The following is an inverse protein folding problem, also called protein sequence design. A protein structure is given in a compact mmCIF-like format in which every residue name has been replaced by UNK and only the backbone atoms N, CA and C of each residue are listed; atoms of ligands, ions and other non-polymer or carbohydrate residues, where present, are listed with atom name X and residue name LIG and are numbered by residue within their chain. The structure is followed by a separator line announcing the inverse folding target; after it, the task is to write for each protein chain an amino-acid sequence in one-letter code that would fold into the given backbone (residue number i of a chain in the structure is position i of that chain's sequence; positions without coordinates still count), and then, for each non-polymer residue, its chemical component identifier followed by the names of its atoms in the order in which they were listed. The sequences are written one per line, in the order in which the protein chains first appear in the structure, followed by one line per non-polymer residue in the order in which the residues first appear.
data_IF_593468660158
#
_entry.id   IF_593468660158
#
_cell.length_a   1.000
_cell.length_b   1.000
_cell.length_c   1.000
_cell.angle_alpha   90.00
_cell.angle_beta   90.00
_cell.angle_gamma   90.00
#
_symmetry.space_group_name_H-M   'P 1'
#
loop_
_entity.id
_entity.type
_entity.pdbx_description
1 polymer ?
#
# COMPACT_ATOMS: atom_id res chain seq x y z
N UNK A 1 -6.68 -18.74 -7.13
CA UNK A 1 -7.22 -17.76 -7.38
C UNK A 1 -6.03 -17.16 -8.01
N UNK A 2 -6.97 -16.46 -9.55
CA UNK A 2 -5.66 -15.37 -10.04
C UNK A 2 -5.77 -14.27 -9.60
N UNK A 3 -4.94 -13.54 -8.94
CA UNK A 3 -4.43 -13.01 -7.79
C UNK A 3 -4.27 -11.72 -8.48
N UNK A 4 -5.64 -11.22 -9.30
CA UNK A 4 -5.38 -9.19 -10.13
C UNK A 4 -5.17 -8.98 -9.36
N UNK A 5 -3.55 -8.29 -9.35
CA UNK A 5 -3.51 -7.15 -9.08
C UNK A 5 -4.74 -5.93 -9.05
N UNK A 6 -5.25 -5.37 -7.99
CA UNK A 6 -5.95 -4.39 -7.51
C UNK A 6 -5.72 -3.32 -8.35
N UNK A 7 -6.57 -2.80 -9.25
CA UNK A 7 -6.99 -1.82 -10.95
C UNK A 7 -7.64 -0.23 -9.84
N UNK A 8 -8.27 -0.38 -8.80
CA UNK A 8 -8.99 0.71 -8.50
C UNK A 8 -8.79 0.88 -6.92
N UNK A 9 -9.47 1.91 -6.13
CA UNK A 9 -8.89 1.86 -5.12
C UNK A 9 -10.32 1.10 -3.65
N UNK A 10 -11.22 1.19 -5.06
CA UNK A 10 -12.32 -0.32 -3.61
C UNK A 10 -11.98 -1.61 -3.63
N UNK A 11 -11.13 -2.02 -4.64
CA UNK A 11 -10.47 -3.23 -4.64
C UNK A 11 -9.56 -3.28 -3.84
N UNK A 12 -8.47 -2.66 -3.95
CA UNK A 12 -7.26 -2.10 -2.96
C UNK A 12 -7.70 -2.26 -1.73
N UNK A 13 -8.66 -1.70 -1.11
CA UNK A 13 -9.20 -1.52 0.58
C UNK A 13 -9.87 -2.74 1.02
N UNK A 14 -10.79 -3.68 0.11
CA UNK A 14 -10.80 -5.14 0.04
C UNK A 14 -9.93 -5.91 0.14
N UNK A 15 -8.88 -5.69 -0.45
CA UNK A 15 -7.92 -6.66 -0.54
C UNK A 15 -6.51 -6.24 0.92
N UNK A 16 -6.68 -5.73 0.95
CA UNK A 16 -5.99 -4.64 2.52
C UNK A 16 -6.75 -5.29 3.54
N UNK A 17 -7.97 -5.01 3.24
CA UNK A 17 -9.06 -5.72 4.46
C UNK A 17 -8.99 -7.09 4.57
N UNK A 18 -9.02 -7.82 3.46
CA UNK A 18 -8.75 -9.35 3.97
C UNK A 18 -7.39 -9.76 3.98
N UNK A 19 -6.64 -8.92 3.53
CA UNK A 19 -5.19 -9.37 4.26
C UNK A 19 -4.62 -9.13 5.68
N UNK A 20 -5.22 -8.46 6.26
CA UNK A 20 -5.03 -7.54 7.60
C UNK A 20 -4.27 -8.28 8.21
N UNK A 21 -5.19 -9.44 8.76
CA UNK A 21 -4.39 -10.31 10.16
C UNK A 21 -3.19 -11.33 9.80
N UNK A 22 -3.00 -11.42 8.35
CA UNK A 22 -1.52 -11.92 7.99
C UNK A 22 -0.48 -10.90 7.83
N UNK A 23 -0.58 -9.80 7.42
CA UNK A 23 0.26 -9.06 7.16
C UNK A 23 1.25 -8.70 8.05
N UNK A 24 3.03 -8.59 8.15
CA UNK A 24 3.84 -8.21 8.82
C UNK A 24 3.63 -7.08 9.72
N UNK A 25 3.70 -6.97 10.61
CA UNK A 25 3.62 -5.67 11.70
C UNK A 25 3.89 -4.25 10.72
N UNK A 26 4.96 -3.71 9.99
CA UNK A 26 5.37 -2.98 9.39
C UNK A 26 4.66 -2.60 8.11
N UNK A 27 4.34 -3.93 7.15
CA UNK A 27 3.48 -3.72 6.23
C UNK A 27 1.89 -3.73 6.64
N UNK A 28 1.50 -4.00 7.64
CA UNK A 28 -0.14 -3.60 8.53
C UNK A 28 -0.22 -2.10 8.93
N UNK A 29 1.00 -1.62 9.27
CA UNK A 29 1.30 -0.28 9.43
C UNK A 29 1.21 0.14 8.52
N UNK A 30 2.15 0.40 6.90
CA UNK A 30 1.33 1.20 5.88
C UNK A 30 0.04 1.31 5.03
N UNK A 31 -0.44 -0.64 5.48
CA UNK A 31 -1.64 -0.75 5.37
C UNK A 31 -2.84 0.29 5.65
N UNK A 32 -2.71 0.02 6.67
CA UNK A 32 -3.49 1.32 7.43
C UNK A 32 -3.23 2.48 7.53
N UNK A 33 -1.87 3.16 7.05
CA UNK A 33 -1.60 4.32 6.31
C UNK A 33 -2.44 4.90 5.15
N UNK A 34 -2.47 3.91 4.34
CA UNK A 34 -2.54 3.85 2.98
C UNK A 34 -3.96 4.28 2.95
N UNK A 35 -5.24 3.55 3.71
CA UNK A 35 -6.34 3.56 3.77
C UNK A 35 -6.77 4.76 4.77
N UNK A 36 -6.27 5.29 5.38
CA UNK A 36 -6.40 6.30 5.94
C UNK A 36 -6.11 7.56 5.67
N UNK A 37 -4.89 7.88 4.92
CA UNK A 37 -4.15 9.09 4.05
C UNK A 37 -3.87 8.48 2.29
N UNK A 38 -5.66 8.46 1.71
CA UNK A 38 -5.39 7.98 0.09
C UNK A 38 -4.79 9.33 -0.52
N UNK A 39 -4.44 10.54 -0.33
CA UNK A 39 -3.76 11.65 -0.81
C UNK A 39 -2.42 11.55 -0.63
N UNK A 40 -2.39 11.27 0.34
CA UNK A 40 -0.82 11.12 1.13
C UNK A 40 -0.13 10.61 0.22
N UNK A 41 -0.74 9.34 -0.11
CA UNK A 41 0.10 7.93 -1.05
C UNK A 41 -0.23 8.53 -2.55
N UNK A 42 -1.16 9.00 -2.88
CA UNK A 42 -1.04 9.75 -4.23
C UNK A 42 -0.31 10.88 -4.79
N UNK A 43 -0.24 11.39 -4.19
CA UNK A 43 0.56 12.41 -4.42
C UNK A 43 2.29 12.79 -3.71
N UNK A 44 2.73 11.95 -2.42
CA UNK A 44 3.03 12.32 -2.05
C UNK A 44 4.96 11.18 -2.27
N UNK A 45 5.83 10.94 -1.89
CA UNK A 45 7.42 10.98 -2.29
C UNK A 45 7.38 9.34 -1.55
N UNK A 46 7.85 8.15 -1.64
CA UNK A 46 8.51 7.42 -0.95
C UNK A 46 8.52 7.71 -0.13
N UNK A 47 9.72 8.67 0.40
CA UNK A 47 10.15 8.83 1.56
C UNK A 47 9.25 9.55 2.68
N UNK A 48 8.75 10.29 2.16
CA UNK A 48 7.46 11.67 2.40
C UNK A 48 6.57 10.53 3.37
N UNK A 49 5.82 9.54 2.89
CA UNK A 49 5.27 8.39 2.86
C UNK A 49 5.73 7.32 4.25
N UNK A 50 7.14 7.19 3.95
CA UNK A 50 7.42 6.21 4.98
C UNK A 50 7.63 7.32 6.09
N UNK A 51 8.62 8.37 6.04
CA UNK A 51 9.07 9.50 7.29
C UNK A 51 6.71 9.32 8.02
N UNK A 52 6.22 9.70 7.64
CA UNK A 52 4.87 10.01 8.04
C UNK A 52 4.05 8.60 8.43
N UNK A 53 4.43 7.40 7.68
CA UNK A 53 3.73 6.19 8.21
C UNK A 53 4.79 5.69 9.42
N UNK A 54 5.80 6.30 9.86
CA UNK A 54 6.99 5.77 10.75
C UNK A 54 7.70 4.66 10.60
N UNK A 55 8.28 4.19 8.91
CA UNK A 55 8.17 3.38 8.22
C UNK A 55 9.22 3.50 7.51
N UNK A 56 10.45 2.65 6.84
CA UNK A 56 11.53 3.16 5.58
C UNK A 56 11.38 2.50 4.20
N UNK A 57 11.58 3.54 3.43
CA UNK A 57 10.97 3.74 2.64
C UNK A 57 11.15 2.79 1.31
N UNK A 58 11.86 1.04 1.90
CA UNK A 58 11.68 0.16 1.09
C UNK A 58 11.04 -1.51 1.77
N UNK A 59 9.84 -0.46 2.63
CA UNK A 59 8.53 -0.98 3.46
C UNK A 59 7.39 -0.57 2.20
N UNK A 60 7.48 0.17 1.53
CA UNK A 60 6.49 0.77 0.54
C UNK A 60 6.93 -0.24 -0.70
N UNK A 61 7.63 -0.66 -0.80
CA UNK A 61 8.28 -1.39 -2.22
C UNK A 61 7.60 -2.87 -1.37
N UNK A 62 7.93 -3.57 -0.43
CA UNK A 62 7.51 -4.93 -0.03
C UNK A 62 5.87 -4.82 0.08
N UNK A 63 5.34 -3.64 0.46
CA UNK A 63 4.02 -3.70 0.81
C UNK A 63 3.17 -3.64 -0.22
N UNK A 64 3.50 -2.96 -1.90
CA UNK A 64 3.06 -3.23 -2.51
C UNK A 64 3.35 -4.03 -3.47
N UNK A 65 4.70 -5.05 -3.11
CA UNK A 65 5.20 -6.64 -3.60
C UNK A 65 4.10 -7.58 -3.43
N UNK A 66 3.55 -7.32 -1.83
CA UNK A 66 2.61 -8.07 -0.72
C UNK A 66 1.48 -8.07 -1.65
N UNK A 67 0.78 -7.00 -2.29
CA UNK A 67 -0.23 -6.86 -3.01
C UNK A 67 -0.23 -7.46 -4.75
N UNK A 68 1.05 -7.89 -5.71
CA UNK A 68 1.21 -8.17 -6.49
C UNK A 68 1.71 -6.86 -7.57
N UNK A 69 1.77 -5.47 -7.02
CA UNK A 69 2.35 -4.82 -7.79
C UNK A 69 3.76 -5.20 -8.24
N UNK A 70 4.30 -4.42 -9.26
CA UNK A 70 5.32 -4.21 -9.11
C UNK A 70 6.65 -3.49 -8.60
N UNK A 71 5.74 -2.39 -7.93
CA UNK A 71 6.48 -1.44 -7.14
C UNK A 71 5.52 -0.45 -6.31
N UNK A 72 6.23 0.57 -6.07
CA UNK A 72 5.34 1.74 -5.20
C UNK A 72 4.73 2.20 -6.13
N UNK A 73 5.14 2.60 -7.07
CA UNK A 73 4.57 3.45 -8.44
C UNK A 73 3.71 3.03 -9.11
N UNK A 74 3.35 1.69 -8.78
CA UNK A 74 2.30 1.07 -9.82
C UNK A 74 1.19 1.10 -8.42
N UNK A 75 1.50 0.90 -7.40
CA UNK A 75 0.41 0.99 -6.64
C UNK A 75 0.13 2.14 -6.42
N UNK A 76 0.89 2.82 -6.39
CA UNK A 76 0.41 4.53 -5.96
C UNK A 76 -0.60 5.09 -7.37
N UNK A 77 -0.73 4.30 -8.46
CA UNK A 77 -1.27 4.77 -9.31
C UNK A 77 -3.49 4.45 -9.33
N UNK A 78 -2.95 3.35 -8.51
CA UNK A 78 -4.57 3.38 -7.94
C UNK A 78 -5.52 3.95 -7.26
N UNK A 79 -4.50 4.96 -6.34
CA UNK A 79 -4.87 6.28 -5.38
C UNK A 79 -5.37 7.47 -6.11
N UNK A 80 -5.01 7.72 -7.62
CA UNK A 80 -5.00 8.71 -8.42
C UNK A 80 -5.95 8.41 -9.22
#
# INVERSE_FOLDING_TARGET
MDERVPRDFETLRATILDRRASLPKRIAQIAAYALDNPDDIAFGTAASIAASAGVQPSTLIRFAQQLGFDGFTSLQQVFR
#
